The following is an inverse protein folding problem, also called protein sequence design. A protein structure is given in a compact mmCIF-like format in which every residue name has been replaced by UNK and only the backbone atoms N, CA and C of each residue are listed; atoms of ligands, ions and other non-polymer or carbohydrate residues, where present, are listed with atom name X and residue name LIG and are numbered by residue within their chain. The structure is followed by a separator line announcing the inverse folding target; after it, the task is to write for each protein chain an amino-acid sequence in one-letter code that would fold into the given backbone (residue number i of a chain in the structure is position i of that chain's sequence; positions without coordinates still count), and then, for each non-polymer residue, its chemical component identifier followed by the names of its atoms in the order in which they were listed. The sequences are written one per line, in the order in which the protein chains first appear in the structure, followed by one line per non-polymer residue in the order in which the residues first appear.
data_IF_876980031340
#
_entry.id   IF_876980031340
#
_cell.length_a   1.000
_cell.length_b   1.000
_cell.length_c   1.000
_cell.angle_alpha   90.00
_cell.angle_beta   90.00
_cell.angle_gamma   90.00
#
_symmetry.space_group_name_H-M   'P 1'
#
loop_
_entity.id
_entity.type
_entity.pdbx_description
1 polymer ?
#
# COMPACT_ATOMS: atom_id res chain seq x y z
N UNK A 1 3.97 5.18 -15.86
CA UNK A 1 5.04 4.41 -14.94
C UNK A 1 5.74 3.57 -15.78
N UNK A 2 7.49 3.58 -15.93
CA UNK A 2 8.51 2.49 -16.60
C UNK A 2 8.67 2.03 -15.39
N UNK A 3 8.71 0.91 -15.25
CA UNK A 3 8.75 -0.41 -14.86
C UNK A 3 9.29 -1.31 -15.57
N UNK A 4 10.45 -1.69 -15.43
CA UNK A 4 11.32 -2.10 -16.39
C UNK A 4 12.08 -1.48 -17.30
N UNK A 5 12.08 0.15 -17.50
CA UNK A 5 12.82 1.08 -18.66
C UNK A 5 12.31 1.11 -19.73
N UNK A 6 10.35 0.54 -19.72
CA UNK A 6 9.79 0.45 -21.22
C UNK A 6 8.06 0.67 -20.42
N UNK A 7 7.49 1.53 -21.43
CA UNK A 7 6.11 1.91 -20.79
C UNK A 7 5.13 0.45 -20.35
N UNK A 8 4.18 0.18 -19.54
CA UNK A 8 3.54 -0.77 -19.03
C UNK A 8 2.87 -1.16 -20.43
N UNK A 9 2.54 -0.57 -21.60
CA UNK A 9 1.46 -1.12 -22.75
C UNK A 9 1.94 -1.86 -23.62
N UNK A 10 3.87 -2.21 -23.47
CA UNK A 10 4.71 -2.85 -24.24
C UNK A 10 4.67 -4.23 -23.42
N UNK A 11 4.40 -4.13 -21.92
CA UNK A 11 4.46 -5.50 -21.66
C UNK A 11 3.40 -6.89 -22.14
N UNK A 12 4.16 -8.02 -21.87
CA UNK A 12 2.87 -8.85 -22.10
C UNK A 12 2.18 -9.50 -21.28
N UNK A 13 0.99 -10.18 -21.30
CA UNK A 13 0.29 -10.22 -20.47
C UNK A 13 1.01 -11.26 -19.42
N UNK A 14 1.69 -12.37 -19.74
CA UNK A 14 2.35 -12.77 -18.67
C UNK A 14 3.29 -11.97 -17.47
N UNK A 15 3.93 -10.44 -18.04
CA UNK A 15 4.51 -10.16 -17.51
C UNK A 15 3.55 -9.19 -16.50
N UNK A 16 2.28 -8.71 -17.03
CA UNK A 16 1.56 -8.26 -16.33
C UNK A 16 0.84 -8.69 -15.06
N UNK A 17 0.22 -10.17 -15.32
CA UNK A 17 0.42 -11.03 -14.01
C UNK A 17 1.34 -11.34 -13.38
N UNK A 18 3.00 -11.24 -13.80
CA UNK A 18 3.45 -11.93 -12.50
C UNK A 18 3.75 -10.39 -11.73
N UNK A 19 3.53 -9.30 -12.53
CA UNK A 19 4.10 -8.10 -11.64
C UNK A 19 2.59 -7.48 -11.00
N UNK A 20 1.61 -8.07 -11.50
CA UNK A 20 -0.02 -7.85 -10.04
C UNK A 20 -0.14 -9.08 -8.85
N UNK A 21 0.66 -9.92 -9.43
CA UNK A 21 1.27 -10.79 -8.15
C UNK A 21 2.06 -10.72 -7.19
N UNK A 22 3.22 -9.86 -7.61
CA UNK A 22 4.40 -9.12 -6.80
C UNK A 22 3.54 -8.20 -5.77
N UNK A 23 3.05 -7.11 -6.50
CA UNK A 23 2.67 -6.08 -5.84
C UNK A 23 1.56 -6.67 -5.01
N UNK A 24 0.57 -7.29 -5.24
CA UNK A 24 -0.25 -7.85 -4.77
C UNK A 24 0.16 -8.56 -3.28
N UNK A 25 1.30 -9.53 -3.40
CA UNK A 25 2.10 -10.08 -2.02
C UNK A 25 2.88 -8.86 -1.49
N UNK A 26 3.40 -7.87 -1.91
CA UNK A 26 4.11 -6.48 -1.16
C UNK A 26 3.05 -5.79 -0.91
N UNK A 27 1.70 -5.41 -1.13
CA UNK A 27 0.91 -5.09 -0.73
C UNK A 27 0.53 -5.62 0.71
N UNK A 28 0.58 -6.73 1.08
CA UNK A 28 -0.23 -7.49 1.53
C UNK A 28 0.63 -7.50 3.07
N UNK A 29 1.77 -7.75 2.83
CA UNK A 29 2.64 -8.01 3.71
C UNK A 29 2.92 -6.50 4.01
N UNK A 30 2.94 -5.04 3.28
CA UNK A 30 2.82 -4.03 3.70
C UNK A 30 1.40 -3.83 4.97
N UNK A 31 0.63 -4.21 4.54
CA UNK A 31 -0.83 -3.71 5.52
C UNK A 31 -0.05 -4.55 6.87
N UNK A 32 0.15 -6.14 6.52
CA UNK A 32 -0.19 -6.61 8.04
C UNK A 32 1.47 -6.27 8.70
N UNK A 33 2.24 -5.42 8.35
CA UNK A 33 3.96 -5.06 9.22
C UNK A 33 3.87 -3.66 9.32
N UNK A 34 3.08 -3.14 8.61
CA UNK A 34 3.31 -1.65 8.73
C UNK A 34 2.35 -0.78 8.73
N UNK A 35 1.41 -0.86 8.04
CA UNK A 35 -0.17 -0.08 7.83
C UNK A 35 -0.77 -0.38 9.15
N UNK A 36 -1.41 -1.60 9.37
CA UNK A 36 -2.25 -1.67 10.43
C UNK A 36 -1.50 -2.23 11.83
N UNK A 37 -0.34 -2.06 11.74
CA UNK A 37 0.59 -1.73 13.37
C UNK A 37 0.47 -0.18 13.56
N UNK A 38 0.82 0.68 12.40
CA UNK A 38 0.55 1.98 12.78
C UNK A 38 -1.09 2.74 12.87
N UNK A 39 -1.98 1.97 12.63
CA UNK A 39 -3.42 2.53 12.71
C UNK A 39 -3.50 1.91 14.08
N UNK A 40 -3.16 0.95 14.77
CA UNK A 40 -3.51 0.55 15.70
C UNK A 40 -2.28 1.28 17.04
N UNK A 41 -1.49 1.81 16.75
CA UNK A 41 -0.31 2.52 17.39
C UNK A 41 -0.94 3.65 17.82
N UNK A 42 -1.74 4.30 16.62
CA UNK A 42 -2.11 5.80 16.98
C UNK A 42 -3.46 5.57 17.39
N UNK A 43 -4.53 4.64 17.19
CA UNK A 43 -5.74 4.56 17.88
C UNK A 43 -5.84 4.14 19.43
N UNK A 44 -4.67 3.30 19.50
CA UNK A 44 -4.00 3.24 21.03
C UNK A 44 -3.57 4.37 21.77
N UNK A 45 -2.81 5.37 21.19
CA UNK A 45 -2.54 6.60 21.78
C UNK A 45 -3.65 7.78 22.22
N UNK A 46 -4.54 7.70 21.01
CA UNK A 46 -5.88 8.48 21.24
C UNK A 46 -7.21 7.76 21.85
N UNK A 47 -7.22 6.76 22.68
CA UNK A 47 -7.86 6.58 23.32
C UNK A 47 -7.93 6.54 25.27
N UNK A 48 -8.86 7.34 25.81
CA UNK A 48 -9.11 7.79 26.76
C UNK A 48 -8.44 6.84 27.75
N UNK A 49 -7.54 6.59 28.64
CA UNK A 49 -6.89 5.54 29.48
C UNK A 49 -6.77 6.35 31.24
N UNK A 50 -8.27 5.92 31.89
CA UNK A 50 -8.53 5.92 33.02
C UNK A 50 -7.44 5.88 34.23
N UNK A 51 -6.24 4.68 33.48
CA UNK A 51 -4.83 4.11 34.80
C UNK A 51 -4.08 3.95 33.69
N UNK A 52 -3.50 4.61 32.83
CA UNK A 52 -2.30 4.68 31.90
C UNK A 52 -1.07 5.07 32.78
N UNK A 53 0.05 3.94 33.36
CA UNK A 53 0.94 3.97 34.01
C UNK A 53 2.03 5.33 33.25
N UNK A 54 1.94 5.18 32.04
CA UNK A 54 2.72 6.28 31.18
C UNK A 54 2.44 7.45 30.43
N UNK A 55 2.34 8.49 30.87
CA UNK A 55 1.71 9.70 30.06
C UNK A 55 1.95 9.69 28.29
N UNK A 56 1.12 9.92 27.71
CA UNK A 56 0.81 10.10 26.26
C UNK A 56 1.35 11.80 26.35
N UNK A 57 2.52 12.25 25.50
CA UNK A 57 3.25 12.95 24.82
C UNK A 57 2.97 13.38 23.68
N UNK A 58 2.28 14.59 23.22
CA UNK A 58 2.18 15.43 22.14
C UNK A 58 3.31 14.77 21.17
N UNK A 59 4.53 14.67 21.62
CA UNK A 59 5.66 13.96 20.65
C UNK A 59 5.14 12.61 19.97
N UNK A 60 4.79 11.47 21.40
CA UNK A 60 4.39 10.14 20.90
C UNK A 60 3.17 10.32 20.07
N UNK A 61 2.39 10.98 19.90
CA UNK A 61 1.15 11.27 18.79
C UNK A 61 2.30 11.87 17.59
N UNK A 62 2.59 13.06 17.55
CA UNK A 62 3.16 13.02 16.46
C UNK A 62 3.85 12.03 15.70
N UNK A 63 4.83 11.83 16.22
CA UNK A 63 5.55 10.55 15.81
C UNK A 63 4.47 9.14 15.46
N UNK A 64 3.50 9.14 15.96
CA UNK A 64 2.29 8.12 15.62
C UNK A 64 1.74 8.34 14.25
N UNK A 65 1.37 9.86 14.22
CA UNK A 65 0.76 10.48 13.29
C UNK A 65 1.49 10.23 11.96
N UNK A 66 2.92 10.83 12.00
CA UNK A 66 3.49 10.69 10.90
C UNK A 66 4.42 9.41 10.14
N UNK A 67 4.55 8.53 11.29
CA UNK A 67 4.14 6.80 10.35
C UNK A 67 3.29 6.17 9.85
N UNK A 68 1.97 6.42 10.39
CA UNK A 68 1.09 6.11 9.89
C UNK A 68 0.45 6.92 8.52
N UNK A 69 1.00 8.40 8.48
CA UNK A 69 1.07 8.72 7.01
C UNK A 69 2.34 8.23 5.85
N UNK A 70 3.27 8.01 6.15
CA UNK A 70 4.37 7.29 5.51
C UNK A 70 3.70 5.76 5.32
N UNK A 71 3.34 4.97 5.90
CA UNK A 71 2.67 3.62 5.72
C UNK A 71 0.92 4.00 4.94
N UNK A 72 0.84 5.47 4.90
CA UNK A 72 -0.17 5.34 4.05
C UNK A 72 0.11 5.37 2.46
N UNK A 73 0.65 6.41 2.67
CA UNK A 73 1.73 7.27 1.49
C UNK A 73 1.69 5.75 0.80
N UNK A 74 3.02 5.04 1.32
CA UNK A 74 3.44 3.75 0.48
C UNK A 74 2.21 2.66 0.05
N UNK A 75 1.18 2.55 0.74
CA UNK A 75 -0.07 2.02 0.39
C UNK A 75 -0.64 2.46 -1.11
N UNK A 76 -0.98 3.96 -0.97
CA UNK A 76 -1.55 4.56 -1.89
C UNK A 76 -0.50 4.53 -3.07
N UNK A 77 1.02 4.22 -3.25
CA UNK A 77 1.92 4.03 -4.41
C UNK A 77 1.42 2.40 -4.75
N UNK A 78 1.32 1.77 -3.95
CA UNK A 78 1.64 0.26 -4.54
C UNK A 78 -0.15 0.12 -5.02
N UNK A 79 -1.32 0.58 -4.23
CA UNK A 79 -2.51 0.76 -4.97
C UNK A 79 -2.75 1.40 -6.29
N UNK A 80 -2.16 2.15 -6.84
CA UNK A 80 -2.09 2.84 -7.59
C UNK A 80 -1.21 2.41 -9.22
N UNK A 81 -0.17 1.55 -8.48
CA UNK A 81 0.99 0.56 -9.57
C UNK A 81 -0.10 -0.34 -9.54
N UNK A 82 -0.52 -1.02 -9.24
CA UNK A 82 -1.50 -2.42 -8.96
C UNK A 82 -3.18 -1.88 -9.87
N UNK A 83 -3.50 -0.58 -10.05
CA UNK A 83 -4.59 -0.59 -10.60
C UNK A 83 -4.24 -0.02 -12.38
N UNK A 84 -3.13 0.80 -12.27
CA UNK A 84 -2.42 0.72 -13.64
C UNK A 84 -2.18 -0.52 -14.21
N UNK A 85 -1.52 -1.91 -14.02
CA UNK A 85 -1.54 -2.99 -13.84
C UNK A 85 -2.48 -3.89 -14.43
N UNK A 86 -3.89 -3.95 -13.47
CA UNK A 86 -4.69 -4.29 -13.66
C UNK A 86 -5.54 -3.48 -14.86
N UNK A 87 -5.53 -2.46 -15.15
CA UNK A 87 -6.35 -1.71 -16.73
C UNK A 87 -5.90 -2.18 -17.84
N UNK A 88 -4.33 -2.75 -17.49
CA UNK A 88 -3.60 -3.05 -18.94
C UNK A 88 -4.00 -4.54 -19.08
N UNK A 89 -3.85 -5.49 -17.98
CA UNK A 89 -4.48 -6.76 -18.26
C UNK A 89 -5.82 -6.39 -18.62
N UNK A 90 -6.43 -5.95 -18.22
CA UNK A 90 -8.31 -6.01 -18.55
C UNK A 90 -8.27 -5.46 -20.42
N UNK A 91 -7.08 -4.48 -20.53
CA UNK A 91 -7.06 -4.13 -21.68
C UNK A 91 -6.51 -4.86 -22.69
N UNK A 92 -5.66 -6.33 -22.40
CA UNK A 92 -5.04 -7.06 -23.30
C UNK A 92 -5.99 -8.12 -23.74
N UNK A 93 -7.00 -8.47 -22.43
CA UNK A 93 -7.72 -9.32 -22.94
C UNK A 93 -8.94 -8.73 -23.71
N UNK A 94 -9.33 -8.04 -23.43
CA UNK A 94 -10.31 -7.20 -24.47
C UNK A 94 -9.80 -7.18 -25.52
N UNK A 95 -8.50 -7.27 -26.34
CA UNK A 95 -7.98 -7.54 -27.45
C UNK A 95 -8.53 -9.03 -28.04
N UNK A 96 -8.29 -9.96 -27.06
CA UNK A 96 -8.25 -11.70 -27.68
C UNK A 96 -9.50 -11.88 -28.13
N UNK A 97 -10.38 -11.02 -26.92
CA UNK A 97 -11.85 -11.84 -27.42
C UNK A 97 -12.34 -10.83 -28.49
N UNK A 98 -12.25 -10.35 -29.50
CA UNK A 98 -12.38 -9.21 -30.71
C UNK A 98 -11.69 -10.09 -32.04
#
# INVERSE_FOLDING_TARGET
MTLKGRPIQRWTLRELLNESQRLGRELTDHLNTDYMPSVRELARLLRPHRHRKVEVTDKSIANAVDKQQKAQAYTTELTNQLEEILKAIHSHADREVR
#
